data_IF_334759148954
#
_entry.id   IF_334759148954
#
_cell.length_a   1.000
_cell.length_b   1.000
_cell.length_c   1.000
_cell.angle_alpha   90.00
_cell.angle_beta   90.00
_cell.angle_gamma   90.00
#
_symmetry.space_group_name_H-M   'P 1'
#
loop_
_entity.id
_entity.type
_entity.pdbx_description
1 polymer ?
#
# COMPACT_ATOMS: atom_id res chain seq x y z
N UNK A 1 26.55 75.85 -4.78
CA UNK A 1 26.58 74.37 -5.56
C UNK A 1 27.14 73.46 -4.55
N UNK A 2 25.96 72.25 -3.98
CA UNK A 2 26.09 71.54 -2.89
C UNK A 2 25.80 70.12 -3.51
N UNK A 3 26.73 69.41 -3.96
CA UNK A 3 26.67 68.06 -4.52
C UNK A 3 26.72 67.36 -2.82
N UNK A 4 25.28 66.38 -3.26
CA UNK A 4 24.65 65.04 -2.32
C UNK A 4 25.47 63.86 -2.65
N UNK A 5 26.08 63.26 -2.09
CA UNK A 5 26.23 61.96 -2.03
C UNK A 5 25.09 61.20 -1.93
N UNK A 6 24.44 60.13 -2.62
CA UNK A 6 23.68 59.25 -2.29
C UNK A 6 24.23 58.00 -1.69
N UNK A 7 24.25 57.35 -0.44
CA UNK A 7 24.44 56.70 0.12
C UNK A 7 23.32 55.31 -0.23
N UNK A 8 24.26 54.29 -1.48
CA UNK A 8 23.54 52.97 -1.77
C UNK A 8 23.33 52.20 -0.47
N UNK A 9 21.98 51.86 0.02
CA UNK A 9 22.08 50.94 0.81
C UNK A 9 21.77 49.49 0.44
N UNK A 10 22.93 48.53 0.98
CA UNK A 10 23.18 47.21 0.59
C UNK A 10 21.83 46.16 1.69
N UNK A 11 20.88 45.63 0.37
CA UNK A 11 19.79 44.71 1.01
C UNK A 11 20.73 43.47 1.85
N UNK A 12 19.78 43.46 2.94
CA UNK A 12 20.26 42.28 3.53
C UNK A 12 20.51 40.84 2.58
N UNK A 13 21.65 39.70 2.41
CA UNK A 13 21.22 38.36 2.17
C UNK A 13 19.75 37.40 2.94
N UNK A 14 19.43 36.97 1.97
CA UNK A 14 18.57 35.76 2.23
C UNK A 14 18.75 34.92 3.43
N UNK A 15 18.32 35.43 4.40
CA UNK A 15 18.33 34.36 5.84
C UNK A 15 18.28 32.70 5.49
N UNK A 16 19.15 31.86 5.67
CA UNK A 16 19.18 30.46 5.17
C UNK A 16 17.97 30.61 6.42
N UNK A 17 16.95 29.53 5.74
CA UNK A 17 16.04 29.17 7.11
C UNK A 17 16.42 27.94 7.62
N UNK A 18 16.87 27.44 8.59
CA UNK A 18 17.48 26.14 9.42
C UNK A 18 16.35 24.89 8.91
N UNK A 19 16.49 24.19 8.49
CA UNK A 19 15.81 22.45 8.14
C UNK A 19 15.11 22.73 9.52
N UNK A 20 13.60 22.44 10.10
CA UNK A 20 13.21 22.28 10.71
C UNK A 20 13.98 20.70 11.10
N UNK A 21 14.71 20.48 12.27
CA UNK A 21 15.35 18.68 13.22
C UNK A 21 13.93 18.23 12.53
N UNK A 22 14.56 16.48 12.43
CA UNK A 22 13.16 15.58 11.89
C UNK A 22 12.58 15.47 13.01
N UNK A 23 11.15 15.58 12.56
CA UNK A 23 10.39 15.50 13.97
C UNK A 23 10.42 14.14 14.28
N UNK A 24 10.27 14.15 15.78
CA UNK A 24 10.16 13.17 16.34
C UNK A 24 8.93 12.00 16.06
N UNK A 25 8.80 11.32 15.59
CA UNK A 25 7.42 10.27 15.76
C UNK A 25 6.77 10.13 17.17
N UNK A 26 5.42 10.93 16.82
CA UNK A 26 4.71 11.36 18.04
C UNK A 26 4.97 9.66 18.75
N UNK A 27 5.16 9.39 20.14
CA UNK A 27 4.81 8.42 20.71
C UNK A 27 3.43 8.29 20.60
N UNK A 28 2.79 7.66 20.29
CA UNK A 28 1.75 6.92 21.05
C UNK A 28 1.44 6.78 22.14
N UNK A 29 0.57 7.06 23.20
CA UNK A 29 0.67 6.86 24.87
C UNK A 29 0.77 5.06 25.14
N UNK A 30 1.97 4.86 25.65
CA UNK A 30 2.09 3.60 26.33
C UNK A 30 1.44 4.09 27.73
N UNK A 31 0.39 3.23 27.59
CA UNK A 31 -0.47 2.83 28.92
C UNK A 31 -1.09 1.65 28.82
N UNK A 32 -0.99 0.78 30.12
CA UNK A 32 -1.98 -0.06 30.38
C UNK A 32 -1.38 -1.73 30.55
N UNK A 33 -0.82 -1.65 31.79
CA UNK A 33 -0.20 -3.12 32.27
C UNK A 33 -1.54 -3.98 32.54
N UNK A 34 -1.64 -5.00 31.38
CA UNK A 34 -2.73 -6.02 31.99
C UNK A 34 -2.36 -7.40 32.50
N UNK A 35 -2.46 -7.85 33.16
CA UNK A 35 -2.45 -8.76 34.23
C UNK A 35 -3.30 -9.97 33.49
N UNK A 36 -1.94 -10.75 33.07
CA UNK A 36 -3.06 -12.33 32.30
C UNK A 36 -4.31 -12.98 33.11
N UNK A 37 -5.12 -13.05 32.39
CA UNK A 37 -6.53 -13.66 33.59
C UNK A 37 -6.15 -15.16 32.25
N UNK A 38 -5.99 -16.38 32.96
CA UNK A 38 -6.22 -17.77 32.62
C UNK A 38 -7.72 -18.39 31.65
N UNK A 39 -7.39 -19.13 30.67
CA UNK A 39 -8.79 -19.04 29.96
C UNK A 39 -8.79 -20.46 29.70
N UNK A 40 -9.90 -20.77 30.15
CA UNK A 40 -10.32 -22.50 30.33
C UNK A 40 -10.03 -23.27 29.50
N UNK A 41 -9.24 -24.40 29.58
CA UNK A 41 -9.25 -25.56 28.83
C UNK A 41 -10.34 -26.43 28.48
N UNK A 42 -10.22 -26.50 27.11
CA UNK A 42 -11.06 -27.63 26.12
C UNK A 42 -11.13 -28.70 25.97
N UNK A 43 -11.67 -30.06 26.75
CA UNK A 43 -11.32 -31.42 26.68
C UNK A 43 -11.88 -31.82 25.17
N UNK A 44 -11.39 -32.94 24.57
CA UNK A 44 -11.35 -33.41 23.53
C UNK A 44 -11.60 -34.80 23.74
N UNK A 45 -13.06 -35.29 23.19
CA UNK A 45 -13.31 -36.75 23.10
C UNK A 45 -13.03 -37.09 21.56
N UNK A 46 -12.51 -38.26 21.41
CA UNK A 46 -12.44 -38.70 20.03
C UNK A 46 -13.50 -39.75 19.67
N UNK A 47 -14.14 -40.39 18.93
CA UNK A 47 -15.05 -40.56 18.07
C UNK A 47 -14.56 -41.54 16.71
N UNK A 48 -14.12 -42.72 16.50
CA UNK A 48 -14.77 -43.98 16.33
C UNK A 48 -14.65 -43.88 15.02
N UNK A 49 -13.80 -44.96 13.83
CA UNK A 49 -13.67 -45.63 12.26
C UNK A 49 -15.38 -46.33 12.16
N UNK A 50 -15.42 -45.55 11.04
CA UNK A 50 -16.30 -47.15 10.11
C UNK A 50 -16.15 -46.85 8.52
N UNK A 51 -15.30 -48.36 8.58
CA UNK A 51 -15.08 -48.43 7.06
C UNK A 51 -16.09 -48.73 6.61
N UNK A 52 -16.22 -48.43 5.09
CA UNK A 52 -17.29 -49.34 4.48
C UNK A 52 -16.51 -49.26 2.81
N UNK A 53 -16.23 -50.65 2.28
CA UNK A 53 -16.03 -51.20 1.19
C UNK A 53 -17.32 -50.87 -0.30
N UNK A 54 -16.37 -50.60 -1.17
CA UNK A 54 -17.11 -50.61 -2.49
C UNK A 54 -16.60 -50.90 -3.75
N UNK A 55 -17.01 -52.08 -4.47
CA UNK A 55 -16.27 -52.39 -5.68
C UNK A 55 -16.16 -51.49 -7.04
N UNK A 56 -15.36 -52.15 -8.43
CA UNK A 56 -14.91 -50.95 -8.79
C UNK A 56 -16.46 -50.72 -10.29
N UNK A 57 -16.43 -50.08 -10.67
CA UNK A 57 -16.99 -49.30 -11.74
C UNK A 57 -16.07 -49.95 -13.15
N UNK A 58 -16.75 -50.40 -14.42
CA UNK A 58 -16.07 -50.65 -15.71
C UNK A 58 -15.61 -49.08 -16.52
N UNK A 59 -14.50 -49.10 -17.12
CA UNK A 59 -14.31 -48.13 -18.28
C UNK A 59 -15.23 -48.36 -19.47
N UNK A 60 -15.35 -47.24 -20.38
CA UNK A 60 -16.16 -46.83 -21.24
C UNK A 60 -15.28 -46.99 -22.42
N UNK A 61 -15.27 -47.18 -23.66
CA UNK A 61 -14.70 -47.37 -24.59
C UNK A 61 -14.39 -45.59 -25.34
N UNK A 62 -12.62 -45.60 -25.70
CA UNK A 62 -12.31 -44.32 -26.33
C UNK A 62 -12.48 -44.55 -27.77
N UNK A 63 -12.95 -43.07 -28.26
CA UNK A 63 -13.46 -42.77 -29.28
C UNK A 63 -12.04 -41.95 -29.66
N UNK A 64 -11.54 -42.10 -31.27
CA UNK A 64 -10.71 -41.37 -31.38
C UNK A 64 -11.20 -39.79 -31.63
N UNK A 65 -9.87 -38.78 -30.75
CA UNK A 65 -9.98 -37.45 -30.75
C UNK A 65 -9.05 -37.10 -32.18
N UNK A 66 -9.54 -36.36 -33.19
CA UNK A 66 -9.08 -35.77 -34.06
C UNK A 66 -8.34 -34.64 -33.76
N UNK A 67 -7.14 -34.66 -33.64
CA UNK A 67 -6.40 -33.34 -33.85
C UNK A 67 -6.81 -32.46 -34.46
N UNK A 68 -7.71 -30.97 -34.13
CA UNK A 68 -7.53 -29.93 -34.66
C UNK A 68 -6.21 -29.08 -34.49
N UNK A 69 -5.23 -28.70 -34.94
CA UNK A 69 -4.36 -27.72 -35.13
C UNK A 69 -4.92 -26.46 -34.97
N UNK A 70 -5.64 -25.98 -33.66
CA UNK A 70 -5.65 -24.67 -33.10
C UNK A 70 -4.65 -23.37 -34.08
N UNK A 71 -4.69 -23.12 -34.52
CA UNK A 71 -3.33 -21.89 -34.56
C UNK A 71 -3.34 -20.66 -33.95
N UNK A 72 -2.60 -20.33 -32.81
CA UNK A 72 -2.28 -19.53 -31.75
C UNK A 72 -3.03 -18.46 -32.22
N UNK A 73 -4.45 -18.17 -31.05
CA UNK A 73 -5.45 -17.52 -31.15
C UNK A 73 -4.14 -15.77 -31.14
N UNK A 74 -4.49 -15.02 -32.43
CA UNK A 74 -3.87 -13.29 -31.73
C UNK A 74 -4.26 -13.18 -30.62
N UNK A 75 -3.68 -13.16 -29.39
CA UNK A 75 -3.82 -12.92 -28.39
C UNK A 75 -4.25 -11.01 -28.22
N UNK A 76 -5.18 -10.72 -27.85
CA UNK A 76 -5.96 -9.15 -28.13
C UNK A 76 -5.18 -8.56 -27.15
N UNK A 77 -4.81 -7.24 -27.53
CA UNK A 77 -3.51 -6.78 -26.58
C UNK A 77 -4.29 -6.08 -25.52
N UNK A 78 -3.85 -6.84 -24.01
CA UNK A 78 -4.57 -6.51 -22.64
C UNK A 78 -4.76 -5.06 -22.53
N UNK A 79 -5.53 -4.78 -21.76
CA UNK A 79 -5.75 -3.31 -21.27
C UNK A 79 -4.40 -3.32 -20.46
N UNK A 80 -3.82 -3.57 -19.87
CA UNK A 80 -3.39 -3.33 -18.54
C UNK A 80 -1.73 -4.36 -19.00
N UNK A 81 -0.64 -3.74 -18.33
CA UNK A 81 0.74 -4.13 -18.45
C UNK A 81 0.37 -5.85 -17.64
N UNK A 82 1.15 -6.63 -18.07
CA UNK A 82 1.77 -8.08 -17.05
C UNK A 82 1.29 -7.81 -15.65
N UNK A 83 0.65 -8.32 -14.79
CA UNK A 83 0.85 -8.37 -13.39
C UNK A 83 -0.18 -7.26 -12.89
N UNK A 84 -1.13 -6.67 -14.10
CA UNK A 84 -1.84 -5.01 -13.53
C UNK A 84 -3.27 -6.27 -13.62
N UNK A 85 -4.41 -5.35 -12.91
CA UNK A 85 -5.61 -5.41 -12.99
C UNK A 85 -6.37 -4.36 -13.60
N UNK A 86 -6.90 -4.57 -14.48
CA UNK A 86 -7.70 -3.40 -15.29
C UNK A 86 -9.08 -2.80 -14.40
N UNK A 87 -9.32 -2.40 -13.51
CA UNK A 87 -10.44 -0.91 -12.34
C UNK A 87 -11.19 -0.67 -13.37
N UNK A 88 -12.11 -0.74 -13.72
CA UNK A 88 -12.89 -0.21 -15.20
C UNK A 88 -14.54 0.21 -14.61
N UNK A 89 -15.03 1.25 -13.71
CA UNK A 89 -16.20 1.19 -13.10
C UNK A 89 -16.60 2.81 -12.35
N UNK A 90 -17.28 2.53 -11.65
CA UNK A 90 -17.83 4.53 -11.37
C UNK A 90 -17.83 4.66 -9.50
N UNK A 91 -16.35 5.38 -9.08
CA UNK A 91 -16.19 5.45 -7.51
C UNK A 91 -17.43 6.64 -7.30
N UNK A 92 -17.87 6.15 -6.41
CA UNK A 92 -19.09 6.83 -5.45
C UNK A 92 -18.19 7.71 -4.68
N UNK A 93 -17.92 8.87 -4.58
CA UNK A 93 -17.46 10.09 -3.62
C UNK A 93 -17.90 9.84 -2.36
N UNK A 94 -18.80 9.81 -2.14
CA UNK A 94 -19.52 9.57 -0.51
C UNK A 94 -20.85 8.02 -0.28
N UNK A 95 -20.00 6.85 0.34
CA UNK A 95 -20.94 5.55 0.49
C UNK A 95 -21.79 5.68 1.64
N UNK A 96 -23.06 5.59 1.96
CA UNK A 96 -23.57 5.18 2.92
C UNK A 96 -23.99 3.43 3.29
N UNK A 97 -23.28 3.65 4.62
CA UNK A 97 -23.24 2.28 4.95
C UNK A 97 -23.92 2.18 6.67
N UNK A 98 -24.71 1.00 6.44
CA UNK A 98 -25.13 0.39 8.22
C UNK A 98 -24.70 -0.38 8.81
N UNK A 99 -24.63 -0.25 10.06
CA UNK A 99 -24.17 -1.16 10.91
C UNK A 99 -24.59 -1.90 11.77
N UNK A 100 -24.56 -3.20 11.40
CA UNK A 100 -25.56 -3.83 12.12
C UNK A 100 -24.88 -4.54 13.60
N UNK A 101 -23.52 -4.85 13.54
CA UNK A 101 -23.10 -5.19 14.83
C UNK A 101 -21.50 -4.48 14.82
N UNK A 102 -21.17 -4.01 15.78
CA UNK A 102 -20.05 -3.31 16.30
C UNK A 102 -19.47 -3.50 17.64
N UNK A 103 -18.02 -3.35 18.07
CA UNK A 103 -17.58 -3.44 18.86
C UNK A 103 -16.85 -2.16 19.46
N UNK A 104 -16.52 -2.05 20.24
CA UNK A 104 -15.40 -0.65 20.23
C UNK A 104 -13.86 -0.94 20.95
N UNK A 105 -13.14 -0.59 19.89
CA UNK A 105 -11.64 -0.58 20.35
C UNK A 105 -11.45 0.37 20.99
N UNK A 106 -11.14 -0.04 22.16
CA UNK A 106 -10.42 0.76 23.32
C UNK A 106 -9.02 1.19 23.12
N UNK A 107 -8.20 0.89 22.42
CA UNK A 107 -6.85 0.88 22.11
C UNK A 107 -6.70 2.40 20.83
N UNK A 108 -7.63 2.02 19.87
CA UNK A 108 -7.83 2.80 18.83
C UNK A 108 -9.16 4.11 19.47
N UNK A 109 -9.66 3.84 20.74
CA UNK A 109 -11.02 4.93 21.00
C UNK A 109 -12.32 5.15 19.78
N UNK A 110 -12.43 3.61 19.30
CA UNK A 110 -13.37 4.09 18.07
C UNK A 110 -14.37 3.09 17.61
N UNK A 111 -15.53 3.09 17.49
CA UNK A 111 -16.28 1.84 17.15
C UNK A 111 -15.90 1.10 15.71
N UNK A 112 -15.53 -0.25 15.84
CA UNK A 112 -15.44 -0.88 14.86
C UNK A 112 -16.60 -1.58 13.76
N UNK A 113 -17.18 -1.39 12.86
CA UNK A 113 -18.48 -2.36 12.93
C UNK A 113 -17.96 -3.85 12.32
N UNK A 114 -18.59 -4.55 12.43
CA UNK A 114 -18.16 -6.32 12.47
C UNK A 114 -19.04 -6.88 11.12
N UNK A 115 -20.25 -6.31 11.17
CA UNK A 115 -21.31 -6.49 10.26
C UNK A 115 -22.09 -5.85 9.84
N UNK A 116 -21.91 -5.23 8.56
CA UNK A 116 -23.13 -4.38 7.56
C UNK A 116 -23.97 -4.74 7.04
N UNK A 117 -25.32 -4.02 6.69
CA UNK A 117 -26.13 -4.63 6.15
C UNK A 117 -25.87 -4.32 4.72
N UNK A 118 -26.77 -5.32 3.82
CA UNK A 118 -25.72 -6.16 2.73
C UNK A 118 -26.37 -4.76 1.68
N UNK A 119 -26.50 -4.17 1.52
CA UNK A 119 -26.82 -2.86 1.09
C UNK A 119 -26.06 -0.92 1.48
N UNK A 120 -24.97 -1.07 0.24
CA UNK A 120 -24.30 0.24 0.17
C UNK A 120 -25.25 1.32 -0.53
N UNK A 121 -25.61 2.84 0.01
CA UNK A 121 -25.91 3.68 -0.97
C UNK A 121 -25.12 4.68 -1.33
N UNK A 122 -24.69 4.85 -2.54
CA UNK A 122 -24.53 6.14 -2.94
C UNK A 122 -24.92 7.42 -2.76
N UNK A 123 -24.44 8.07 -1.83
CA UNK A 123 -24.74 8.99 -1.65
C UNK A 123 -24.16 10.64 -1.72
N UNK A 124 -23.05 10.64 -2.69
CA UNK A 124 -22.55 11.28 -3.44
C UNK A 124 -21.99 11.09 -4.68
N UNK A 125 -21.40 12.09 -5.58
CA UNK A 125 -21.75 11.70 -7.21
C UNK A 125 -20.58 10.65 -7.89
N UNK A 126 -20.97 10.17 -8.23
CA UNK A 126 -20.34 9.34 -9.30
C UNK A 126 -19.50 9.50 -10.01
N UNK A 127 -17.98 9.15 -9.69
CA UNK A 127 -17.10 9.54 -11.09
C UNK A 127 -16.39 8.35 -11.68
N UNK A 128 -16.49 8.17 -13.39
CA UNK A 128 -15.62 6.72 -13.78
C UNK A 128 -14.42 6.72 -13.54
N UNK A 129 -13.58 5.94 -13.26
CA UNK A 129 -12.54 5.77 -13.06
C UNK A 129 -11.85 4.38 -13.95
N UNK A 130 -11.10 4.28 -15.28
CA UNK A 130 -10.55 3.37 -15.80
C UNK A 130 -8.79 3.43 -15.48
N UNK A 131 -8.56 2.46 -14.87
CA UNK A 131 -6.77 2.32 -14.66
C UNK A 131 -6.26 0.80 -14.98
N UNK A 132 -5.33 0.89 -14.35
CA UNK A 132 -4.45 -0.44 -14.07
C UNK A 132 -3.46 -0.10 -12.90
N UNK A 133 -3.96 -1.39 -12.03
CA UNK A 133 -3.48 -1.56 -10.87
C UNK A 133 -2.54 -2.48 -10.59
N UNK A 134 -1.49 -2.85 -9.79
CA UNK A 134 -0.95 -3.90 -9.49
C UNK A 134 -1.63 -4.91 -8.57
N UNK A 135 -1.58 -6.09 -8.84
CA UNK A 135 -2.74 -7.19 -8.79
C UNK A 135 -1.91 -7.42 -7.10
N UNK A 136 -0.92 -7.14 -6.53
CA UNK A 136 -0.45 -7.27 -5.29
C UNK A 136 0.47 -5.78 -4.38
N UNK A 137 0.84 -5.85 -3.34
CA UNK A 137 1.23 -4.96 -2.38
C UNK A 137 2.95 -5.10 -3.71
N UNK A 138 3.62 -3.68 -3.81
CA UNK A 138 4.88 -4.00 -4.22
C UNK A 138 5.93 -5.20 -3.30
N UNK A 139 6.40 -6.09 -4.10
CA UNK A 139 7.05 -5.64 -5.46
C UNK A 139 6.04 -6.39 -6.51
N UNK A 140 5.00 -6.72 -6.77
CA UNK A 140 3.92 -7.20 -7.33
C UNK A 140 4.06 -8.28 -7.74
N UNK A 141 4.47 -9.23 -6.74
CA UNK A 141 4.88 -10.59 -7.42
C UNK A 141 4.04 -11.79 -6.39
N UNK A 142 3.40 -12.87 -6.52
CA UNK A 142 3.36 -13.67 -6.07
C UNK A 142 3.86 -14.32 -5.50
N UNK A 143 3.47 -14.65 -4.17
CA UNK A 143 4.50 -14.99 -2.86
C UNK A 143 6.13 -14.06 -2.66
N UNK A 144 5.91 -13.12 -2.95
CA UNK A 144 6.65 -12.54 -2.46
C UNK A 144 6.54 -11.88 -0.77
N UNK A 145 7.35 -11.35 0.13
CA UNK A 145 7.04 -10.37 0.86
C UNK A 145 6.70 -9.01 0.56
N UNK A 146 5.68 -8.35 0.96
CA UNK A 146 5.41 -7.11 1.15
C UNK A 146 6.21 -5.91 1.38
N UNK A 147 6.76 -5.18 0.64
CA UNK A 147 7.99 -4.61 1.04
C UNK A 147 7.38 -3.21 1.31
N UNK A 148 7.98 -2.83 2.54
CA UNK A 148 7.44 -1.97 3.73
C UNK A 148 8.49 -0.99 4.10
N UNK A 149 8.31 -0.04 4.80
CA UNK A 149 9.85 1.11 5.03
C UNK A 149 10.06 1.76 4.28
N UNK A 150 9.04 2.01 3.11
CA UNK A 150 9.78 3.30 2.07
C UNK A 150 8.59 4.67 2.45
N UNK A 151 9.06 5.48 2.43
CA UNK A 151 8.52 6.98 1.90
C UNK A 151 7.64 7.29 1.00
N UNK A 152 7.06 8.21 0.62
CA UNK A 152 6.21 7.99 -0.31
C UNK A 152 6.85 8.70 -1.59
N UNK A 153 8.04 9.54 -1.79
CA UNK A 153 8.96 9.45 -2.69
C UNK A 153 9.71 8.61 -3.09
N UNK A 154 10.43 7.70 -2.09
CA UNK A 154 10.59 6.27 -2.99
C UNK A 154 9.94 5.67 -3.34
N UNK A 155 8.42 5.55 -3.25
CA UNK A 155 7.51 4.47 -3.49
C UNK A 155 7.18 5.06 -5.18
N UNK A 156 7.37 6.38 -5.66
CA UNK A 156 6.75 6.98 -6.73
C UNK A 156 7.78 6.81 -7.87
N UNK A 157 9.20 6.84 -6.98
CA UNK A 157 10.45 6.57 -7.88
C UNK A 157 10.15 4.82 -8.47
N UNK A 158 10.24 4.34 -7.33
CA UNK A 158 9.93 3.03 -7.85
C UNK A 158 8.80 2.61 -8.52
N UNK A 159 7.59 3.11 -8.43
CA UNK A 159 6.78 2.98 -9.59
C UNK A 159 7.47 3.48 -11.32
N UNK A 160 7.57 5.05 -11.12
CA UNK A 160 8.51 5.30 -12.03
C UNK A 160 9.41 4.83 -12.50
N UNK A 161 10.24 3.45 -12.41
CA UNK A 161 11.23 2.66 -12.77
C UNK A 161 10.81 1.69 -13.70
N UNK A 162 9.68 1.58 -13.70
CA UNK A 162 9.19 0.54 -13.78
C UNK A 162 7.46 1.07 -15.04
N UNK A 163 7.95 2.41 -15.21
CA UNK A 163 7.00 3.12 -16.06
C UNK A 163 5.72 3.31 -15.63
N UNK A 164 5.78 3.11 -14.06
CA UNK A 164 3.82 3.13 -13.50
C UNK A 164 3.81 4.65 -12.68
N UNK A 165 2.71 5.34 -12.13
CA UNK A 165 3.11 6.07 -10.81
C UNK A 165 2.30 4.91 -9.71
N UNK A 166 2.15 6.26 -8.51
CA UNK A 166 1.20 5.82 -7.61
C UNK A 166 -0.12 6.03 -7.55
N UNK A 167 -0.68 5.16 -7.14
CA UNK A 167 -2.09 5.07 -7.08
C UNK A 167 -2.60 5.89 -6.38
N UNK A 168 -3.99 6.62 -6.68
CA UNK A 168 -4.59 7.52 -5.95
C UNK A 168 -5.22 6.82 -4.65
N UNK A 169 -5.74 8.03 -3.93
CA UNK A 169 -6.72 6.96 -2.71
C UNK A 169 -8.17 6.76 -3.31
N UNK A 170 -8.57 7.36 -4.42
CA UNK A 170 -9.93 6.77 -5.01
C UNK A 170 -9.91 5.65 -5.79
N UNK A 171 -8.73 5.96 -6.70
CA UNK A 171 -8.17 4.55 -7.47
C UNK A 171 -7.93 3.18 -6.12
N UNK A 172 -7.42 3.07 -5.16
CA UNK A 172 -7.43 2.56 -4.19
C UNK A 172 -8.70 1.64 -3.63
N UNK A 173 -9.24 2.61 -3.47
CA UNK A 173 -10.60 2.91 -2.98
C UNK A 173 -11.59 1.96 -3.86
N UNK A 174 -11.80 2.21 -5.21
CA UNK A 174 -12.43 1.46 -5.91
C UNK A 174 -12.22 0.39 -6.15
N UNK A 175 -10.85 -0.11 -6.32
CA UNK A 175 -9.79 -1.24 -6.60
C UNK A 175 -10.54 -2.31 -5.26
N UNK A 176 -10.57 -1.72 -4.26
CA UNK A 176 -10.81 -2.70 -2.84
C UNK A 176 -12.73 -2.94 -2.86
N UNK A 177 -13.37 -2.12 -2.96
CA UNK A 177 -14.68 -1.85 -3.00
C UNK A 177 -15.94 -2.38 -3.77
N UNK A 178 -15.36 -2.47 -5.26
CA UNK A 178 -15.86 -2.78 -6.42
C UNK A 178 -16.90 -2.64 -7.25
N UNK A 179 -17.64 -2.12 -7.85
CA UNK A 179 -18.72 -2.15 -8.16
C UNK A 179 -19.72 -1.70 -7.39
N UNK A 180 -19.88 -2.65 -6.49
CA UNK A 180 -21.04 -3.26 -5.20
C UNK A 180 -20.83 -2.00 -4.28
N UNK A 181 -19.68 -1.21 -4.33
CA UNK A 181 -19.15 -0.60 -2.98
C UNK A 181 -18.95 -1.08 -1.73
N UNK A 182 -18.81 -2.29 -1.75
CA UNK A 182 -18.87 -3.44 -0.33
C UNK A 182 -17.80 -2.97 0.43
N UNK A 183 -17.90 -2.58 2.11
CA UNK A 183 -16.86 -2.29 2.86
C UNK A 183 -16.02 -3.13 2.79
N UNK A 184 -15.58 -4.63 2.58
CA UNK A 184 -14.82 -5.53 2.17
C UNK A 184 -15.01 -6.04 0.87
N UNK A 185 -13.63 -6.62 0.50
CA UNK A 185 -14.07 -6.92 -0.93
C UNK A 185 -14.34 -8.31 -1.20
N UNK A 186 -14.47 -8.61 0.13
CA UNK A 186 -15.50 -10.28 -0.19
C UNK A 186 -16.55 -9.95 0.57
N UNK A 187 -17.17 -8.82 0.72
CA UNK A 187 -18.80 -8.52 1.53
C UNK A 187 -18.78 -7.72 2.18
N UNK A 188 -20.06 -8.01 3.41
CA UNK A 188 -20.02 -7.13 4.80
C UNK A 188 -20.07 -7.71 5.97
N UNK A 189 -19.59 -8.77 6.00
CA UNK A 189 -19.00 -9.30 7.42
C UNK A 189 -17.66 -9.03 7.19
N UNK A 190 -16.97 -8.71 8.35
CA UNK A 190 -15.73 -8.90 8.57
C UNK A 190 -15.07 -10.19 8.83
N UNK A 191 -14.18 -10.61 8.19
CA UNK A 191 -13.62 -11.88 8.65
C UNK A 191 -12.16 -11.82 7.91
N UNK A 192 -11.07 -12.07 8.97
CA UNK A 192 -9.91 -11.56 9.28
C UNK A 192 -8.95 -13.12 8.57
N UNK A 193 -9.53 -14.18 8.58
CA UNK A 193 -9.20 -15.65 8.04
C UNK A 193 -9.15 -14.77 6.26
N UNK A 194 -10.14 -14.15 5.86
CA UNK A 194 -10.34 -14.35 4.20
C UNK A 194 -8.76 -12.70 3.93
N UNK A 195 -9.15 -11.73 4.84
CA UNK A 195 -7.94 -10.44 5.09
C UNK A 195 -7.19 -11.04 6.16
N UNK A 196 -6.00 -10.47 6.06
CA UNK A 196 -5.33 -10.36 7.11
C UNK A 196 -5.52 -8.82 8.27
N UNK A 197 -5.59 -9.37 9.11
CA UNK A 197 -6.38 -8.38 10.18
C UNK A 197 -5.95 -8.90 11.93
N UNK A 198 -6.67 -8.00 12.54
CA UNK A 198 -6.47 -8.26 14.52
C UNK A 198 -5.60 -9.60 14.98
N UNK A 199 -4.43 -9.11 14.03
CA UNK A 199 -3.09 -9.74 15.06
C UNK A 199 -2.81 -8.86 16.17
N UNK A 200 -2.30 -9.97 16.90
CA UNK A 200 -1.83 -8.85 18.08
C UNK A 200 -0.73 -8.04 17.68
N UNK A 201 -0.76 -6.73 18.00
CA UNK A 201 0.76 -5.69 18.25
C UNK A 201 1.33 -5.76 18.95
N UNK A 202 2.54 -5.88 18.32
CA UNK A 202 3.82 -5.88 19.39
C UNK A 202 4.51 -4.62 19.29
N UNK A 203 4.90 -4.24 20.54
CA UNK A 203 5.58 -2.66 20.74
C UNK A 203 7.08 -2.58 19.80
N UNK A 204 6.99 -1.72 19.36
CA UNK A 204 8.17 -1.46 17.85
C UNK A 204 9.36 -0.82 19.07
N UNK A 205 10.48 -1.35 19.14
CA UNK A 205 11.82 -0.09 19.55
C UNK A 205 11.89 0.74 18.26
N UNK A 206 11.33 1.89 18.11
CA UNK A 206 11.40 3.30 17.53
C UNK A 206 13.31 3.31 17.33
N UNK A 207 13.61 3.31 18.28
CA UNK A 207 15.43 3.81 17.47
C UNK A 207 15.96 2.64 16.75
N UNK A 208 15.72 1.32 16.77
CA UNK A 208 15.79 0.31 15.78
C UNK A 208 14.58 0.17 14.50
N UNK A 209 14.02 0.94 14.77
CA UNK A 209 13.01 0.88 13.32
C UNK A 209 13.59 2.25 12.84
N UNK A 210 13.89 3.42 13.13
CA UNK A 210 14.60 4.11 12.69
C UNK A 210 15.94 3.87 11.91
N UNK A 211 16.89 3.26 12.88
CA UNK A 211 17.79 2.29 12.31
C UNK A 211 17.60 1.63 10.88
N UNK A 212 16.19 1.18 10.56
CA UNK A 212 16.23 0.17 9.86
C UNK A 212 16.94 -1.25 10.31
N UNK A 213 16.80 -1.75 11.59
CA UNK A 213 17.34 -2.62 12.29
C UNK A 213 17.00 -3.78 11.70
N UNK A 214 17.72 -5.01 10.70
CA UNK A 214 16.67 -5.90 10.49
C UNK A 214 16.15 -7.15 11.47
N UNK A 215 16.95 -7.27 12.56
CA UNK A 215 16.14 -8.04 13.62
C UNK A 215 15.10 -7.93 14.14
N UNK A 216 14.81 -6.70 14.44
CA UNK A 216 13.64 -5.62 15.06
C UNK A 216 12.73 -5.79 13.87
N UNK A 217 13.14 -5.49 12.66
CA UNK A 217 11.79 -5.39 11.47
C UNK A 217 10.95 -6.72 11.38
N UNK A 218 12.55 -7.70 11.67
CA UNK A 218 12.32 -9.40 11.12
C UNK A 218 10.76 -9.62 12.55
N UNK A 219 11.28 -9.58 13.91
CA UNK A 219 10.76 -9.43 14.43
C UNK A 219 9.10 -8.83 14.63
N UNK A 220 8.97 -7.70 14.10
CA UNK A 220 7.91 -6.91 14.06
C UNK A 220 6.62 -7.31 12.94
N UNK A 221 7.38 -7.84 11.94
CA UNK A 221 6.77 -8.95 10.98
C UNK A 221 5.75 -9.51 11.35
N UNK A 222 4.39 -9.60 11.19
CA UNK A 222 3.76 -10.37 11.40
C UNK A 222 2.58 -10.48 10.15
N UNK A 223 2.97 -9.90 9.02
CA UNK A 223 2.20 -10.07 7.72
C UNK A 223 1.92 -11.35 7.01
N UNK A 224 1.82 -11.43 5.81
CA UNK A 224 1.76 -12.62 5.21
C UNK A 224 2.31 -12.59 3.77
N UNK A 225 2.55 -13.32 3.01
CA UNK A 225 3.24 -13.17 1.67
C UNK A 225 2.29 -12.54 0.84
N UNK A 226 2.34 -11.93 -0.42
CA UNK A 226 1.65 -11.28 -1.87
C UNK A 226 0.72 -12.58 -2.20
N UNK A 227 -0.77 -12.94 -2.13
CA UNK A 227 -1.19 -13.76 -2.46
C UNK A 227 -1.89 -14.95 -1.78
N UNK A 228 -1.45 -15.33 -0.44
CA UNK A 228 -0.87 -15.96 0.30
C UNK A 228 -3.01 -16.23 1.41
N UNK A 229 -3.58 -15.50 0.79
CA UNK A 229 -5.40 -15.32 1.06
C UNK A 229 -5.92 -14.91 -0.06
N UNK A 230 -6.32 -16.67 -0.54
CA UNK A 230 -7.08 -16.52 -1.95
C UNK A 230 -8.01 -15.92 -2.12
N UNK A 231 -8.94 -15.57 -0.84
CA UNK A 231 -10.39 -15.01 -0.22
C UNK A 231 -10.06 -13.52 -0.49
N UNK A 232 -9.34 -13.17 -0.33
CA UNK A 232 -8.94 -11.53 0.16
C UNK A 232 -8.33 -11.21 -1.45
N UNK A 233 -9.62 -10.88 -2.43
CA UNK A 233 -9.40 -10.31 -3.79
C UNK A 233 -10.71 -9.68 -4.20
N UNK A 234 -10.82 -8.46 -4.74
CA UNK A 234 -11.92 -7.95 -5.11
C UNK A 234 -12.18 -7.89 -6.31
N UNK A 235 -13.21 -7.74 -6.72
CA UNK A 235 -13.98 -7.96 -7.83
C UNK A 235 -13.57 -7.69 -9.16
N UNK A 236 -12.46 -6.76 -9.23
CA UNK A 236 -11.34 -6.17 -9.93
C UNK A 236 -10.09 -7.43 -9.96
N UNK A 237 -10.17 -8.67 -9.43
CA UNK A 237 -8.96 -9.27 -9.16
C UNK A 237 -7.51 -8.88 -8.57
N UNK A 238 -8.11 -7.53 -7.80
CA UNK A 238 -6.74 -6.87 -6.68
C UNK A 238 -6.73 -7.84 -5.44
N UNK A 239 -5.81 -8.55 -5.45
CA UNK A 239 -5.21 -9.11 -4.29
C UNK A 239 -4.70 -7.89 -3.37
N UNK A 240 -5.02 -8.60 -1.81
CA UNK A 240 -4.49 -8.17 -0.92
C UNK A 240 -5.04 -6.54 -0.45
N UNK A 241 -6.26 -6.46 -0.50
CA UNK A 241 -6.67 -5.27 -0.29
C UNK A 241 -8.15 -5.54 0.71
N UNK A 242 -8.19 -4.93 1.77
CA UNK A 242 -7.23 -4.36 3.06
C UNK A 242 -6.86 -5.38 3.73
N UNK A 243 -6.03 -4.72 4.70
CA UNK A 243 -5.43 -5.74 5.41
C UNK A 243 -3.42 -6.20 5.46
N UNK A 244 -3.35 -7.24 6.03
CA UNK A 244 -1.56 -7.26 5.79
C UNK A 244 -0.90 -6.32 5.93
N UNK A 245 -0.54 -4.95 4.67
CA UNK A 245 -0.18 -3.88 5.09
C UNK A 245 -0.98 -2.95 4.73
N UNK A 246 -0.91 -1.82 5.49
CA UNK A 246 -0.91 -0.36 4.95
C UNK A 246 -0.44 0.11 3.86
N UNK A 247 -1.43 1.10 3.27
CA UNK A 247 -0.57 1.33 2.01
C UNK A 247 -0.65 2.51 1.58
N UNK A 248 0.58 3.13 1.12
CA UNK A 248 0.51 4.69 0.95
C UNK A 248 0.01 5.07 -0.76
N UNK A 249 -0.76 5.91 -0.39
CA UNK A 249 -1.49 6.14 -1.99
C UNK A 249 -0.94 7.61 -2.41
N UNK A 250 -1.12 8.43 -3.60
CA UNK A 250 -1.41 9.55 -3.47
C UNK A 250 -2.86 10.16 -3.57
N UNK A 251 -2.50 11.42 -3.19
CA UNK A 251 -3.68 12.30 -2.26
C UNK A 251 -4.11 12.62 -3.88
N UNK A 252 -5.70 13.14 -3.48
CA UNK A 252 -6.58 13.43 -4.83
C UNK A 252 -6.97 15.12 -4.17
N UNK A 253 -7.57 15.19 -2.90
CA UNK A 253 -7.92 16.63 -2.27
C UNK A 253 -6.46 17.28 -1.99
N UNK A 254 -7.35 18.47 -2.44
CA UNK A 254 -6.85 19.71 -2.78
C UNK A 254 -7.32 20.57 -1.62
N UNK A 255 -8.14 20.41 -1.02
CA UNK A 255 -8.69 21.38 0.44
C UNK A 255 -6.87 22.07 1.28
N UNK A 256 -7.62 23.16 2.07
CA UNK A 256 -6.98 23.89 3.00
C UNK A 256 -6.82 22.60 4.47
N UNK A 257 -7.72 22.09 4.42
CA UNK A 257 -8.07 21.07 5.98
C UNK A 257 -7.02 19.85 5.81
N UNK A 258 -6.87 19.57 6.59
CA UNK A 258 -6.02 18.66 6.96
C UNK A 258 -5.64 17.13 6.11
N UNK A 259 -6.99 17.19 5.02
CA UNK A 259 -7.04 16.26 4.03
C UNK A 259 -6.18 16.22 2.48
N UNK A 260 -5.97 17.44 2.45
CA UNK A 260 -5.34 18.39 1.55
C UNK A 260 -3.81 18.61 1.78
N UNK A 261 -3.53 18.41 3.38
CA UNK A 261 -2.12 19.10 3.55
C UNK A 261 -1.45 18.08 3.00
N UNK A 262 -1.38 17.00 2.80
CA UNK A 262 0.10 16.57 2.07
C UNK A 262 -0.41 15.15 0.73
N UNK A 263 0.43 15.25 0.29
CA UNK A 263 0.61 14.45 -1.46
C UNK A 263 0.34 12.67 -0.72
N UNK A 264 0.71 12.28 0.39
CA UNK A 264 0.70 10.89 1.09
C UNK A 264 -0.80 10.60 1.74
N UNK A 265 -1.51 9.65 1.66
CA UNK A 265 -2.68 9.18 2.38
C UNK A 265 -2.20 7.67 2.15
N UNK A 266 -2.48 7.06 3.52
CA UNK A 266 -2.63 5.99 3.92
C UNK A 266 -4.02 5.03 3.67
N UNK A 267 -3.74 4.18 3.11
CA UNK A 267 -5.44 3.28 2.86
C UNK A 267 -5.26 2.00 3.27
N UNK A 268 -6.48 1.04 3.34
CA UNK A 268 -6.31 -0.02 4.54
C UNK A 268 -6.44 -0.57 5.79
N UNK A 269 -5.11 -0.67 5.83
CA UNK A 269 -4.74 -0.89 7.62
C UNK A 269 -3.65 -1.95 7.68
N UNK A 270 -3.09 -2.17 8.50
CA UNK A 270 -1.95 -2.95 8.34
C UNK A 270 -2.55 -4.47 9.19
N UNK A 271 -1.54 -5.91 9.64
CA UNK A 271 -2.53 -6.84 9.92
C UNK A 271 -2.63 -7.11 11.59
N UNK A 272 -2.36 -6.01 11.78
CA UNK A 272 -2.77 -5.98 13.50
C UNK A 272 -4.48 -5.21 13.67
N UNK A 273 -4.97 -5.29 14.74
CA UNK A 273 -6.17 -4.77 15.02
C UNK A 273 -6.51 -3.15 14.47
N UNK A 274 -7.49 -2.84 13.99
CA UNK A 274 -8.02 -1.74 13.75
C UNK A 274 -9.03 -1.42 12.80
N UNK A 275 -9.85 -0.25 13.14
CA UNK A 275 -10.94 0.00 12.50
C UNK A 275 -10.78 0.50 10.88
N UNK A 276 -9.14 0.10 10.46
CA UNK A 276 -9.09 0.43 9.01
C UNK A 276 -8.95 -0.71 7.93
N UNK A 277 -9.14 -1.94 8.37
CA UNK A 277 -8.81 -2.72 7.89
C UNK A 277 -10.50 -3.01 7.00
N UNK A 278 -10.47 -1.52 6.36
CA UNK A 278 -12.08 -1.54 5.60
C UNK A 278 -11.61 -0.74 3.66
N UNK A 279 -12.15 -0.90 3.08
CA UNK A 279 -11.88 -0.42 2.28
C UNK A 279 -12.08 1.06 1.93
N UNK A 280 -12.66 1.79 2.67
CA UNK A 280 -12.62 3.60 3.01
C UNK A 280 -12.47 4.24 4.13
N UNK A 281 -11.69 3.82 5.23
CA UNK A 281 -10.91 4.17 6.41
C UNK A 281 -9.80 4.68 5.71
N UNK A 282 -9.19 6.08 5.68
CA UNK A 282 -7.59 6.85 5.42
C UNK A 282 -7.09 7.32 6.52
N UNK A 283 -5.92 7.55 6.83
CA UNK A 283 -4.87 8.37 7.43
C UNK A 283 -4.90 9.81 6.66
N UNK A 284 -4.54 10.85 6.98
CA UNK A 284 -4.42 11.98 6.51
C UNK A 284 -3.41 12.97 7.06
N UNK A 285 -2.65 12.60 8.18
CA UNK A 285 -2.13 12.75 8.79
C UNK A 285 -0.23 12.70 9.00
N UNK A 286 0.15 11.80 7.91
CA UNK A 286 1.63 11.57 7.78
C UNK A 286 2.00 12.18 6.75
N UNK A 287 3.18 12.93 6.43
CA UNK A 287 3.72 13.64 5.89
C UNK A 287 4.26 12.70 4.81
N UNK A 288 4.80 13.27 3.38
CA UNK A 288 5.81 12.32 2.65
C UNK A 288 6.65 11.66 3.14
N UNK A 289 7.13 12.06 4.29
CA UNK A 289 8.72 11.78 5.03
C UNK A 289 8.21 10.71 6.00
N UNK A 290 7.20 10.27 5.68
CA UNK A 290 6.85 8.65 6.97
C UNK A 290 7.32 7.71 6.12
N UNK A 291 7.48 6.83 7.28
CA UNK A 291 8.24 5.30 6.69
C UNK A 291 7.08 4.44 8.10
N UNK A 292 7.01 3.17 7.93
CA UNK A 292 7.29 2.40 9.18
C UNK A 292 6.99 1.15 8.37
N UNK A 293 7.62 -0.03 9.55
CA UNK A 293 7.47 -1.44 9.66
C UNK A 293 6.04 -2.49 8.95
N UNK A 294 5.27 -1.70 8.44
CA UNK A 294 3.96 -2.26 8.03
C UNK A 294 3.34 -1.36 6.96
N UNK A 295 4.26 -0.22 6.56
CA UNK A 295 3.68 0.48 5.62
C UNK A 295 4.21 0.07 4.08
N UNK A 296 3.54 -0.57 3.21
CA UNK A 296 3.91 -0.66 2.23
C UNK A 296 2.88 0.35 0.87
N UNK A 297 3.26 0.03 -0.74
CA UNK A 297 1.97 0.76 -1.55
C UNK A 297 2.37 -0.17 -2.57
N UNK A 298 1.49 -0.06 -3.64
CA UNK A 298 1.38 -0.51 -4.87
C UNK A 298 1.41 0.44 -6.14
N UNK A 299 1.31 0.17 -6.81
CA UNK A 299 1.71 0.97 -8.37
C UNK A 299 0.30 0.40 -9.11
N UNK A 300 0.07 2.28 -9.97
CA UNK A 300 -0.93 2.19 -10.93
C UNK A 300 -0.67 2.40 -12.19
N UNK A 301 -0.99 2.53 -13.81
CA UNK A 301 -1.26 2.90 -14.56
C UNK A 301 -1.89 3.19 -15.68
N UNK A 302 -1.95 4.08 -16.24
CA UNK A 302 -3.11 3.77 -17.66
C UNK A 302 -3.32 2.66 -18.49
N UNK A 303 -4.72 2.35 -18.61
CA UNK A 303 -5.60 2.06 -19.48
C UNK A 303 -4.89 1.73 -20.87
N UNK A 304 -4.91 0.58 -21.38
CA UNK A 304 -5.08 0.67 -22.91
C UNK A 304 -3.99 0.98 -23.22
N UNK A 305 -2.93 0.63 -23.12
CA UNK A 305 -1.50 1.31 -22.80
C UNK A 305 -1.04 2.76 -23.27
N UNK A 306 -2.08 3.48 -22.71
CA UNK A 306 -1.65 5.00 -22.83
C UNK A 306 -0.32 5.28 -22.17
N UNK A 307 0.62 5.63 -22.38
CA UNK A 307 1.46 6.65 -21.71
C UNK A 307 0.82 6.64 -20.23
N UNK A 308 2.16 6.11 -19.15
CA UNK A 308 1.05 6.84 -17.79
C UNK A 308 2.43 7.86 -17.74
N UNK A 309 2.02 9.09 -16.92
CA UNK A 309 2.76 9.95 -16.13
C UNK A 309 3.28 9.45 -14.98
N UNK A 310 4.41 9.61 -14.37
CA UNK A 310 4.60 9.32 -13.26
C UNK A 310 4.66 10.13 -12.17
N UNK A 311 3.69 11.64 -12.42
CA UNK A 311 3.74 12.08 -11.65
C UNK A 311 2.39 12.19 -10.43
N UNK A 312 1.89 12.63 -9.26
CA UNK A 312 0.85 12.41 -8.49
C UNK A 312 -0.39 13.81 -9.53
N UNK A 313 -1.39 13.72 -9.32
CA UNK A 313 -2.59 14.36 -9.97
C UNK A 313 -2.53 15.68 -9.02
N UNK A 314 -1.54 16.25 -7.99
CA UNK A 314 -1.32 17.06 -7.56
C UNK A 314 0.02 17.67 -7.79
N UNK A 315 0.75 16.79 -8.73
CA UNK A 315 2.08 17.35 -9.06
C UNK A 315 1.69 17.76 -10.50
N UNK A 316 1.02 17.22 -11.16
CA UNK A 316 0.51 17.83 -12.40
C UNK A 316 -0.33 18.77 -12.21
N UNK A 317 -1.27 18.86 -11.16
CA UNK A 317 -1.85 20.14 -11.40
C UNK A 317 -1.26 21.63 -10.81
N UNK A 318 -0.74 20.99 -10.14
CA UNK A 318 0.60 22.60 -9.31
C UNK A 318 1.86 22.51 -10.46
N UNK A 319 1.36 21.70 -11.82
CA UNK A 319 2.75 21.81 -12.68
C UNK A 319 4.31 21.67 -12.02
N UNK A 320 4.15 20.56 -11.11
CA UNK A 320 5.44 20.21 -10.16
C UNK A 320 5.98 19.09 -11.10
N UNK A 321 7.17 19.32 -11.66
CA UNK A 321 8.20 18.08 -11.91
C UNK A 321 8.62 17.01 -10.58
N UNK A 322 9.11 16.20 -11.21
CA UNK A 322 10.06 15.11 -9.87
C UNK A 322 11.21 16.55 -8.65
N UNK A 323 11.13 17.36 -8.96
CA UNK A 323 11.82 18.34 -8.50
C UNK A 323 11.65 18.73 -6.77
N UNK A 324 10.52 18.74 -6.57
CA UNK A 324 10.07 18.34 -5.33
C UNK A 324 10.34 17.01 -4.82
N UNK A 325 10.41 16.16 -5.11
CA UNK A 325 10.84 14.54 -4.84
C UNK A 325 12.44 14.70 -4.93
N UNK A 326 12.71 15.34 -5.63
CA UNK A 326 14.70 15.43 -6.00
C UNK A 326 15.00 16.28 -4.54
N UNK A 327 14.90 17.27 -4.46
CA UNK A 327 15.29 18.16 -3.15
C UNK A 327 14.23 17.15 -1.86
N UNK A 328 13.88 16.75 -1.24
CA UNK A 328 13.92 15.95 -0.38
C UNK A 328 14.26 14.56 -0.49
N UNK A 329 14.23 13.85 -1.34
CA UNK A 329 15.61 12.86 -1.37
C UNK A 329 17.39 13.58 -1.33
N UNK A 330 17.48 14.42 -2.56
CA UNK A 330 18.84 14.90 -1.94
C UNK A 330 19.53 14.46 -3.73
N UNK A 331 18.92 13.63 -4.51
CA UNK A 331 18.97 13.31 -5.79
C UNK A 331 18.26 13.55 -6.78
N UNK A 332 18.36 13.54 -8.02
CA UNK A 332 17.51 13.80 -9.07
C UNK A 332 16.76 11.89 -9.47
N UNK A 333 15.91 12.08 -10.13
CA UNK A 333 14.74 10.96 -10.31
C UNK A 333 15.82 10.14 -11.22
N UNK A 334 16.55 10.60 -12.21
CA UNK A 334 17.54 9.97 -12.93
C UNK A 334 18.59 9.14 -12.48
N UNK A 335 19.07 9.57 -11.25
CA UNK A 335 19.85 9.68 -10.34
C UNK A 335 19.20 8.13 -9.70
N UNK A 336 18.24 8.57 -9.00
CA UNK A 336 17.40 7.09 -8.45
C UNK A 336 16.72 6.28 -9.04
N UNK A 337 16.87 6.68 -9.99
CA UNK A 337 15.83 5.50 -10.95
C UNK A 337 17.43 4.24 -11.70
N UNK A 338 18.19 4.89 -11.79
CA UNK A 338 19.54 4.03 -12.44
C UNK A 338 19.85 3.42 -11.52
N UNK A 339 20.39 3.99 -10.09
CA UNK A 339 20.28 3.30 -8.91
C UNK A 339 19.73 2.49 -8.35
N UNK A 340 18.16 2.40 -8.40
CA UNK A 340 16.88 1.54 -8.12
C UNK A 340 17.60 -0.12 -9.25
N UNK A 341 17.87 0.28 -10.58
CA UNK A 341 18.02 -0.49 -11.14
C UNK A 341 19.24 -1.56 -10.93
N UNK A 342 20.41 -0.84 -10.82
CA UNK A 342 21.63 -1.63 -10.46
C UNK A 342 21.38 -2.30 -8.88
N UNK A 343 20.63 -1.68 -8.14
CA UNK A 343 20.31 -2.08 -6.61
C UNK A 343 19.63 -3.60 -6.92
N UNK A 344 18.20 -3.86 -8.14
CA UNK A 344 17.57 -4.89 -8.22
C UNK A 344 18.60 -6.05 -8.51
N UNK A 345 20.14 -5.36 -9.33
CA UNK A 345 20.56 -6.49 -9.78
C UNK A 345 21.61 -7.11 -9.30
N UNK A 346 21.40 -6.56 -7.67
CA UNK A 346 22.66 -6.84 -6.53
C UNK A 346 23.78 -6.04 -7.77
N UNK A 347 24.01 -5.04 -8.04
CA UNK A 347 24.83 -4.23 -8.22
C UNK A 347 25.23 -2.81 -7.84
N UNK A 348 24.50 -2.23 -6.79
CA UNK A 348 24.65 -1.52 -6.18
C UNK A 348 25.61 -1.14 -5.31
N UNK A 349 26.73 -1.40 -5.62
CA UNK A 349 28.03 -0.76 -4.62
C UNK A 349 28.90 0.21 -4.65
N UNK A 350 29.34 -0.02 -3.58
CA UNK A 350 29.59 1.57 -2.91
C UNK A 350 30.98 1.76 -2.92
N UNK A 351 31.64 3.02 -3.46
CA UNK A 351 33.21 3.20 -2.59
C UNK A 351 33.04 2.86 -0.99
N UNK A 352 34.23 2.51 -0.68
CA UNK A 352 34.08 2.49 1.48
C UNK A 352 34.19 3.91 1.83
N UNK A 353 34.50 4.41 1.29
CA UNK A 353 34.64 6.21 1.61
C UNK A 353 33.28 7.31 1.19
N UNK A 354 32.42 6.28 0.23
CA UNK A 354 31.18 7.14 -0.58
C UNK A 354 30.13 7.10 0.29
N UNK A 355 29.96 7.75 1.25
CA UNK A 355 28.58 8.14 1.72
C UNK A 355 27.43 8.52 1.29
N UNK A 356 27.43 9.10 0.03
CA UNK A 356 26.50 9.45 -0.76
C UNK A 356 26.04 8.23 -1.19
N UNK A 357 26.52 7.74 -1.98
CA UNK A 357 26.57 6.52 -2.88
C UNK A 357 25.84 5.54 -1.56
N UNK A 358 26.47 5.41 -0.59
CA UNK A 358 25.56 3.96 0.63
C UNK A 358 24.25 4.48 1.06
N UNK A 359 24.09 5.98 1.03
CA UNK A 359 22.96 6.79 1.45
C UNK A 359 22.20 6.50 0.83
N UNK A 360 22.04 6.58 -0.73
CA UNK A 360 21.44 6.16 -2.04
C UNK A 360 20.88 4.60 -2.15
N UNK A 361 21.86 3.75 -2.15
CA UNK A 361 21.67 2.64 -2.83
C UNK A 361 21.05 1.73 -1.02
N UNK A 362 21.60 2.16 0.12
CA UNK A 362 21.06 1.44 1.60
C UNK A 362 19.69 1.81 1.92
N UNK A 363 19.25 3.47 2.00
CA UNK A 363 18.58 4.12 2.66
C UNK A 363 17.51 4.87 2.13
N UNK A 364 18.42 5.44 1.22
CA UNK A 364 17.16 6.27 0.17
C UNK A 364 16.35 5.13 -1.04
N UNK A 365 16.98 4.70 -1.74
CA UNK A 365 16.03 3.39 -2.55
C UNK A 365 15.21 2.48 -1.38
N UNK A 366 15.02 2.55 -0.56
CA UNK A 366 14.03 1.40 0.61
C UNK A 366 14.69 0.85 0.68
N UNK A 367 14.34 -0.07 1.15
CA UNK A 367 15.04 -2.04 1.47
C UNK A 367 14.25 -2.46 0.43
N UNK A 368 14.94 -3.64 -0.10
CA UNK A 368 14.20 -4.77 -0.54
C UNK A 368 13.35 -5.52 0.00
N UNK A 369 12.24 -6.44 -0.33
CA UNK A 369 11.80 -7.37 0.66
C UNK A 369 12.44 -8.26 1.04
N UNK A 370 13.67 -9.27 0.39
CA UNK A 370 14.79 -9.81 0.74
C UNK A 370 15.61 -9.26 1.93
N UNK A 371 15.37 -7.52 2.37
CA UNK A 371 16.35 -7.35 3.14
C UNK A 371 16.09 -7.53 5.14
N UNK A 372 15.21 -8.20 4.72
CA UNK A 372 14.42 -8.83 6.42
C UNK A 372 13.96 -10.63 5.81
N UNK A 373 15.04 -11.22 5.59
CA UNK A 373 14.64 -12.16 5.88
C UNK A 373 15.26 -12.96 6.55
#
# INVERSE_FOLDING_TARGET
MAFLVGCAGSSPAPSIDREPAPHAVAALPADGTHKAETAPKRETTPTSERHADKAPAKDPAKEPVTETKQEPAKESPTACPAGMQLVDGDYCTDVDYECKKSWYDKSNKKTVCEEFEPKSICKGEKVHKRYCMDTYTWPNEKGARPEVMNRFHQAEVKCAAVGKRMCTETEWTLACEGPKMLPFPYGYVRDTNKCLGDVEWDSPNMKKVAARDPEELARLWKGVRNGSQPECISAYGVADLPGNTDEVVSSETYSDDFRGKFDSVHSGGPWYKGVRNQCRPKIYTHDEGFYYYFLGFRCCAEADNKPTDPRTPKQIKGNWGFERVERIAGFSKEQMVEKLKLKEQGKCTCGAKDIRCKTMCGTLLGPEAKDYR
#
